data_IF_486746282374
#
_entry.id   IF_486746282374
#
_cell.length_a   1.000
_cell.length_b   1.000
_cell.length_c   1.000
_cell.angle_alpha   90.00
_cell.angle_beta   90.00
_cell.angle_gamma   90.00
#
_symmetry.space_group_name_H-M   'P 1'
#
loop_
_entity.id
_entity.type
_entity.pdbx_description
1 polymer ?
#
# COMPACT_ATOMS: atom_id res chain seq x y z
N UNK A 1 2.99 -26.55 -28.67
CA UNK A 1 2.15 -26.05 -27.74
C UNK A 1 0.81 -25.83 -27.73
N UNK A 2 0.04 -26.54 -26.84
CA UNK A 2 -1.63 -26.16 -27.29
C UNK A 2 -1.81 -24.63 -27.25
N UNK A 3 -2.27 -23.75 -28.01
CA UNK A 3 -3.47 -22.39 -27.57
C UNK A 3 -4.01 -22.17 -26.68
N UNK A 4 -3.55 -22.12 -25.30
CA UNK A 4 -4.70 -21.39 -24.38
C UNK A 4 -5.59 -20.54 -25.20
N UNK A 5 -7.12 -21.26 -24.65
CA UNK A 5 -8.22 -20.40 -25.40
C UNK A 5 -8.35 -19.13 -24.16
N UNK A 6 -8.55 -17.96 -25.06
CA UNK A 6 -8.71 -16.70 -24.43
C UNK A 6 -9.91 -16.68 -23.77
N UNK A 7 -10.41 -15.76 -22.43
CA UNK A 7 -11.26 -15.47 -22.41
C UNK A 7 -11.90 -14.90 -23.04
N UNK A 8 -13.23 -14.49 -23.80
CA UNK A 8 -13.88 -13.51 -24.31
C UNK A 8 -13.86 -12.02 -23.06
N UNK A 9 -13.87 -11.02 -23.35
CA UNK A 9 -14.19 -9.90 -22.94
C UNK A 9 -15.16 -9.81 -22.07
N UNK A 10 -15.04 -9.65 -20.71
CA UNK A 10 -15.77 -9.59 -19.42
C UNK A 10 -15.92 -10.84 -18.73
N UNK A 11 -15.57 -12.16 -19.53
CA UNK A 11 -15.53 -13.29 -18.66
C UNK A 11 -13.71 -14.02 -18.53
N UNK A 12 -14.54 -14.96 -17.68
CA UNK A 12 -12.79 -15.64 -16.95
C UNK A 12 -13.41 -17.43 -17.84
N UNK A 13 -11.79 -17.79 -18.03
CA UNK A 13 -12.35 -19.41 -17.90
C UNK A 13 -12.03 -20.04 -16.43
N UNK A 14 -12.41 -21.33 -16.85
CA UNK A 14 -12.48 -22.39 -15.87
C UNK A 14 -10.75 -22.46 -14.86
N UNK A 15 -9.75 -22.25 -15.93
CA UNK A 15 -8.64 -22.21 -14.80
C UNK A 15 -8.75 -20.54 -13.75
N UNK A 16 -8.71 -20.36 -14.50
CA UNK A 16 -8.94 -18.13 -14.07
C UNK A 16 -10.14 -18.15 -12.79
N UNK A 17 -10.89 -19.09 -12.42
CA UNK A 17 -11.95 -19.01 -12.18
C UNK A 17 -11.18 -19.94 -10.88
N UNK A 18 -10.93 -21.07 -11.04
CA UNK A 18 -10.23 -21.70 -9.72
C UNK A 18 -9.27 -21.42 -9.28
N UNK A 19 -8.28 -20.33 -9.78
CA UNK A 19 -7.19 -19.18 -9.03
C UNK A 19 -7.99 -18.52 -7.86
N UNK A 20 -8.79 -17.85 -9.32
CA UNK A 20 -9.30 -16.55 -8.39
C UNK A 20 -10.09 -16.92 -6.69
N UNK A 21 -10.84 -17.88 -6.63
CA UNK A 21 -11.17 -18.40 -5.92
C UNK A 21 -10.69 -19.22 -4.83
N UNK A 22 -9.35 -19.64 -5.34
CA UNK A 22 -8.92 -20.72 -4.55
C UNK A 22 -8.97 -22.19 -4.44
N UNK A 23 -10.16 -22.90 -5.41
CA UNK A 23 -11.02 -23.57 -5.46
C UNK A 23 -10.11 -25.25 -6.37
N UNK A 24 -11.21 -26.00 -6.01
CA UNK A 24 -10.33 -27.12 -6.87
C UNK A 24 -11.34 -27.39 -7.89
N UNK A 25 -11.23 -28.16 -9.12
CA UNK A 25 -11.85 -28.32 -9.85
C UNK A 25 -13.62 -29.16 -9.80
N UNK A 26 -13.66 -29.89 -8.64
CA UNK A 26 -14.62 -30.67 -8.12
C UNK A 26 -15.50 -29.36 -7.87
N UNK A 27 -14.93 -28.90 -6.90
CA UNK A 27 -15.86 -27.41 -6.20
C UNK A 27 -16.18 -26.91 -7.53
N UNK A 28 -15.69 -26.26 -8.41
CA UNK A 28 -16.12 -25.29 -9.18
C UNK A 28 -17.65 -26.01 -10.43
N UNK A 29 -17.47 -27.32 -10.59
CA UNK A 29 -18.63 -27.92 -10.77
C UNK A 29 -19.77 -27.93 -10.00
N UNK A 30 -19.75 -27.95 -8.84
CA UNK A 30 -20.78 -28.62 -7.75
C UNK A 30 -21.19 -27.07 -7.66
N UNK A 31 -20.40 -25.43 -7.41
CA UNK A 31 -21.48 -24.22 -7.84
C UNK A 31 -21.77 -24.36 -9.05
N UNK A 32 -21.12 -24.43 -10.12
CA UNK A 32 -22.29 -24.82 -11.32
C UNK A 32 -23.00 -25.21 -11.11
N UNK A 33 -23.17 -26.23 -10.74
CA UNK A 33 -24.33 -27.39 -10.82
C UNK A 33 -25.35 -27.01 -9.93
N UNK A 34 -24.98 -26.65 -8.66
CA UNK A 34 -26.14 -25.74 -7.45
C UNK A 34 -26.40 -24.10 -7.81
N UNK A 35 -26.18 -23.67 -8.80
CA UNK A 35 -26.08 -22.21 -9.07
C UNK A 35 -25.68 -20.70 -8.68
N UNK A 36 -24.26 -21.64 -8.09
CA UNK A 36 -23.58 -20.15 -7.30
C UNK A 36 -22.70 -19.87 -8.41
N UNK A 37 -22.53 -20.16 -9.05
CA UNK A 37 -21.31 -19.89 -10.51
C UNK A 37 -22.12 -20.41 -11.75
N UNK A 38 -22.41 -18.67 -12.27
CA UNK A 38 -23.05 -18.76 -13.29
C UNK A 38 -22.15 -19.34 -14.63
N UNK A 39 -22.33 -20.60 -15.23
CA UNK A 39 -21.56 -20.69 -16.66
C UNK A 39 -22.09 -19.84 -17.71
N UNK A 40 -21.10 -20.06 -18.42
CA UNK A 40 -22.21 -19.32 -20.11
C UNK A 40 -21.72 -20.01 -21.08
N UNK A 41 -22.17 -20.83 -21.80
CA UNK A 41 -21.67 -21.88 -23.34
C UNK A 41 -22.00 -21.08 -24.48
N UNK A 42 -21.02 -20.21 -25.08
CA UNK A 42 -21.23 -19.91 -26.45
C UNK A 42 -22.31 -20.92 -27.48
N UNK A 43 -22.47 -19.96 -28.19
CA UNK A 43 -23.39 -20.46 -29.58
C UNK A 43 -22.51 -21.42 -29.85
N UNK A 44 -22.37 -23.33 -30.57
CA UNK A 44 -21.73 -24.21 -31.24
C UNK A 44 -20.13 -24.40 -30.16
N UNK A 45 -19.68 -24.28 -29.17
CA UNK A 45 -18.95 -24.41 -28.08
C UNK A 45 -19.09 -25.03 -27.09
N UNK A 46 -18.10 -26.09 -26.97
CA UNK A 46 -18.16 -27.47 -25.30
C UNK A 46 -17.46 -26.45 -24.30
N UNK A 47 -17.06 -25.77 -24.46
CA UNK A 47 -16.05 -24.79 -23.41
C UNK A 47 -17.43 -23.81 -22.86
N UNK A 48 -17.25 -23.95 -21.79
CA UNK A 48 -18.27 -22.43 -20.75
C UNK A 48 -17.40 -21.51 -20.32
N UNK A 49 -17.59 -20.49 -20.08
CA UNK A 49 -16.71 -19.11 -19.40
C UNK A 49 -17.94 -18.82 -18.41
N UNK A 50 -17.15 -17.76 -17.53
CA UNK A 50 -17.72 -17.38 -16.51
C UNK A 50 -17.50 -15.89 -16.26
N UNK A 51 -19.18 -15.26 -15.96
CA UNK A 51 -18.63 -13.58 -15.71
C UNK A 51 -17.71 -13.18 -14.68
N UNK A 52 -17.19 -12.58 -14.85
CA UNK A 52 -15.77 -11.86 -13.96
C UNK A 52 -16.71 -10.86 -12.81
N UNK A 53 -17.42 -10.16 -13.40
CA UNK A 53 -18.35 -9.25 -12.25
C UNK A 53 -19.25 -10.37 -11.33
N UNK A 54 -19.45 -11.45 -11.07
CA UNK A 54 -20.13 -12.66 -10.33
C UNK A 54 -18.95 -13.49 -9.63
N UNK A 55 -17.87 -13.46 -9.99
CA UNK A 55 -16.73 -14.09 -9.22
C UNK A 55 -15.70 -13.15 -9.01
N UNK A 56 -15.74 -11.88 -9.26
CA UNK A 56 -14.91 -10.96 -8.72
C UNK A 56 -16.01 -10.37 -7.37
N UNK A 57 -17.00 -10.34 -7.03
CA UNK A 57 -17.68 -10.47 -5.80
C UNK A 57 -17.87 -11.32 -5.17
N UNK A 58 -17.55 -12.91 -6.04
CA UNK A 58 -17.40 -13.69 -4.68
C UNK A 58 -16.24 -13.78 -4.46
N UNK A 59 -14.75 -13.23 -4.49
CA UNK A 59 -14.00 -12.92 -4.00
C UNK A 59 -13.99 -12.15 -3.06
N UNK A 60 -13.98 -10.84 -3.22
CA UNK A 60 -14.79 -10.07 -2.41
C UNK A 60 -15.83 -10.36 -0.99
N UNK A 61 -16.52 -11.43 -1.32
CA UNK A 61 -17.21 -11.72 -0.26
C UNK A 61 -16.54 -12.91 0.75
N UNK A 62 -15.35 -13.74 0.08
CA UNK A 62 -14.65 -14.24 0.27
C UNK A 62 -13.52 -13.26 1.37
N UNK A 63 -13.10 -12.63 0.52
CA UNK A 63 -11.70 -11.54 1.24
C UNK A 63 -12.96 -10.85 2.79
N UNK A 64 -14.02 -10.40 2.78
CA UNK A 64 -14.40 -9.82 4.11
C UNK A 64 -15.23 -10.89 5.09
N UNK A 65 -15.10 -12.28 4.42
CA UNK A 65 -15.31 -13.19 5.34
C UNK A 65 -14.07 -13.81 6.06
N UNK A 66 -12.77 -13.24 6.03
CA UNK A 66 -11.20 -13.81 5.97
C UNK A 66 -11.52 -12.92 6.82
N UNK A 67 -11.35 -11.33 6.84
CA UNK A 67 -11.30 -10.28 7.35
C UNK A 67 -11.94 -10.23 9.04
N UNK A 68 -13.11 -10.80 8.86
CA UNK A 68 -14.26 -10.82 9.89
C UNK A 68 -14.17 -11.93 10.59
N UNK A 69 -13.29 -13.03 10.42
CA UNK A 69 -14.09 -14.08 10.95
C UNK A 69 -12.56 -14.94 11.71
N UNK A 70 -11.98 -14.84 10.73
CA UNK A 70 -10.26 -15.49 10.56
C UNK A 70 -9.70 -15.00 12.09
N UNK A 71 -9.06 -15.83 12.37
CA UNK A 71 -7.69 -15.58 13.65
C UNK A 71 -6.62 -14.28 13.12
N UNK A 72 -6.43 -13.44 14.12
CA UNK A 72 -5.29 -12.62 13.91
C UNK A 72 -4.17 -13.35 13.57
N UNK A 73 -4.13 -13.44 12.28
CA UNK A 73 -3.00 -14.27 11.39
C UNK A 73 -1.99 -13.38 10.52
N UNK A 74 -2.57 -11.82 10.46
CA UNK A 74 -1.80 -10.90 9.90
C UNK A 74 -0.38 -10.78 10.19
N UNK A 75 0.52 -10.07 9.19
CA UNK A 75 1.87 -10.11 9.15
C UNK A 75 2.08 -8.95 8.48
N UNK A 76 3.37 -7.72 8.84
CA UNK A 76 3.80 -6.96 8.47
C UNK A 76 4.98 -7.39 7.89
N UNK A 77 5.18 -6.88 6.50
CA UNK A 77 6.08 -7.34 5.77
C UNK A 77 6.68 -6.39 4.59
N UNK A 78 8.06 -6.59 3.69
CA UNK A 78 8.03 -6.00 2.54
C UNK A 78 7.47 -6.45 1.80
N UNK A 79 7.19 -5.09 0.37
CA UNK A 79 6.30 -5.96 -0.39
C UNK A 79 6.91 -6.24 -1.90
N UNK A 80 6.35 -7.02 -2.03
CA UNK A 80 6.48 -7.95 -3.29
C UNK A 80 5.84 -6.74 -4.71
N UNK A 81 5.96 -7.47 -5.77
CA UNK A 81 6.00 -7.00 -6.69
C UNK A 81 4.14 -7.11 -7.35
N UNK A 82 3.55 -8.04 -6.68
CA UNK A 82 2.19 -8.58 -6.89
C UNK A 82 1.66 -7.91 -5.46
N UNK A 83 1.89 -7.25 -4.73
CA UNK A 83 1.09 -6.28 -3.18
C UNK A 83 0.90 -5.02 -3.80
N UNK A 84 1.66 -4.54 -5.23
CA UNK A 84 1.38 -3.48 -5.58
C UNK A 84 -0.39 -3.00 -6.12
N UNK A 85 -0.55 -4.30 -6.04
CA UNK A 85 -2.10 -4.66 -6.86
C UNK A 85 -3.28 -4.10 -5.41
N UNK A 86 -2.41 -4.98 -4.42
CA UNK A 86 -3.22 -4.36 -3.17
C UNK A 86 -3.37 -3.16 -2.59
N UNK A 87 -2.06 -2.41 -2.77
CA UNK A 87 -1.84 -0.91 -2.42
C UNK A 87 -2.60 -0.31 -3.34
N UNK A 88 -3.16 -0.01 -4.44
CA UNK A 88 -3.25 0.51 -5.42
C UNK A 88 -5.14 0.42 -5.16
N UNK A 89 -5.73 -1.17 -4.60
CA UNK A 89 -6.85 -0.80 -4.63
C UNK A 89 -7.23 -0.17 -2.99
N UNK A 90 -6.71 -0.78 -1.97
CA UNK A 90 -6.44 0.74 -0.73
C UNK A 90 -6.61 1.89 -0.97
N UNK A 91 -5.92 2.42 -1.75
CA UNK A 91 -5.90 3.94 -2.26
C UNK A 91 -7.09 3.93 -2.99
N UNK A 92 -7.57 2.89 -3.83
CA UNK A 92 -8.89 2.98 -4.41
C UNK A 92 -10.15 3.36 -3.46
N UNK A 93 -9.91 2.37 -2.79
CA UNK A 93 -11.25 2.32 -1.76
C UNK A 93 -11.54 3.54 -0.67
N UNK A 94 -10.21 4.60 -0.69
CA UNK A 94 -10.28 5.93 0.08
C UNK A 94 -10.30 6.88 -0.58
N UNK A 95 -10.09 6.86 -2.13
CA UNK A 95 -9.78 8.61 -2.98
C UNK A 95 -10.53 8.15 -4.19
N UNK A 96 -10.91 6.80 -4.46
CA UNK A 96 -11.51 6.82 -5.74
C UNK A 96 -10.76 7.09 -7.25
N UNK A 97 -11.48 7.86 -7.92
CA UNK A 97 -10.95 8.22 -9.03
C UNK A 97 -9.91 9.32 -9.29
N UNK A 98 -9.32 9.62 -7.99
CA UNK A 98 -8.40 10.74 -7.52
C UNK A 98 -7.07 9.74 -7.09
N UNK A 99 -6.86 8.39 -7.54
CA UNK A 99 -5.68 7.38 -6.91
C UNK A 99 -4.86 8.02 -7.87
N UNK A 100 -3.67 7.59 -7.51
CA UNK A 100 -2.61 7.25 -8.63
C UNK A 100 -2.97 6.15 -9.34
N UNK A 101 -2.67 5.52 -10.69
CA UNK A 101 -2.98 4.96 -11.23
C UNK A 101 -2.28 3.79 -10.80
N UNK A 102 -2.68 2.55 -10.79
CA UNK A 102 -1.70 1.10 -10.66
C UNK A 102 -0.39 1.17 -11.12
N UNK A 103 0.30 1.50 -12.67
CA UNK A 103 0.85 1.32 -13.37
C UNK A 103 1.99 3.13 -12.53
N UNK A 104 1.77 3.81 -12.51
CA UNK A 104 2.70 4.55 -11.57
C UNK A 104 3.07 4.31 -10.11
N UNK A 105 2.43 3.29 -9.89
CA UNK A 105 2.96 2.67 -8.41
C UNK A 105 3.59 1.54 -8.83
N UNK A 106 3.64 0.68 -9.77
CA UNK A 106 4.33 -0.26 -10.11
C UNK A 106 5.71 0.17 -10.71
N UNK A 107 5.79 1.72 -11.54
CA UNK A 107 6.93 2.24 -11.45
C UNK A 107 7.19 3.04 -10.12
N UNK A 108 6.53 3.81 -9.56
CA UNK A 108 7.74 3.67 -8.53
C UNK A 108 8.26 3.31 -7.26
N UNK A 109 7.51 1.34 -7.47
CA UNK A 109 8.21 -0.21 -6.84
C UNK A 109 9.23 -0.47 -7.46
N UNK A 110 9.35 -0.28 -9.15
CA UNK A 110 10.37 -0.46 -9.53
C UNK A 110 11.38 0.27 -9.95
N UNK A 111 11.27 1.44 -9.35
CA UNK A 111 12.59 2.97 -9.01
C UNK A 111 13.45 2.26 -7.45
N UNK A 112 13.19 2.08 -6.88
CA UNK A 112 13.19 1.57 -5.30
C UNK A 112 12.03 0.71 -4.66
N UNK A 113 12.52 -0.76 -4.84
CA UNK A 113 11.77 -1.54 -4.19
C UNK A 113 12.17 -2.04 -3.04
N UNK A 114 12.42 -0.88 -2.32
CA UNK A 114 12.34 -0.49 -0.68
C UNK A 114 11.77 0.43 0.16
N UNK A 115 10.52 0.63 -0.93
CA UNK A 115 9.64 1.85 -0.09
C UNK A 115 8.70 1.75 -0.23
N UNK A 116 8.16 0.45 -0.31
CA UNK A 116 6.46 -0.36 0.16
C UNK A 116 6.96 -1.28 1.35
N UNK A 117 5.53 -1.57 2.35
CA UNK A 117 5.50 -2.48 3.26
C UNK A 117 4.33 -2.80 3.20
N UNK A 118 3.58 -3.80 3.42
CA UNK A 118 2.37 -4.44 3.73
C UNK A 118 2.13 -5.04 4.79
N UNK A 119 0.95 -4.71 5.18
CA UNK A 119 0.39 -5.53 6.46
C UNK A 119 -0.51 -6.85 5.42
N UNK A 120 -0.54 -7.82 5.71
CA UNK A 120 -1.54 -9.04 4.73
C UNK A 120 -2.49 -9.69 6.12
N UNK A 121 -3.28 -10.17 5.61
CA UNK A 121 -4.25 -11.45 6.15
C UNK A 121 -4.34 -12.23 5.30
N UNK A 122 -3.56 -13.95 5.74
CA UNK A 122 -4.30 -14.75 4.40
C UNK A 122 -4.09 -14.42 2.84
N UNK A 123 -2.73 -13.55 2.87
CA UNK A 123 -2.08 -12.75 1.42
C UNK A 123 -3.46 -12.28 1.24
N UNK A 124 -4.64 -11.27 1.96
CA UNK A 124 -5.11 -10.59 1.85
C UNK A 124 -4.20 -8.77 2.22
N UNK A 125 -3.88 -8.02 0.98
CA UNK A 125 -3.11 -7.06 1.75
C UNK A 125 -4.32 -5.76 2.18
N UNK A 126 -4.30 -5.57 3.58
CA UNK A 126 -5.60 -5.06 4.51
C UNK A 126 -4.58 -3.49 4.92
N UNK A 127 -3.32 -3.25 4.75
CA UNK A 127 -2.29 -2.33 5.12
C UNK A 127 -1.49 -2.12 4.29
N UNK A 128 -0.84 -0.86 3.89
CA UNK A 128 0.70 -0.44 3.78
C UNK A 128 1.00 0.55 4.30
N UNK A 129 2.25 0.83 4.01
CA UNK A 129 3.26 1.90 4.99
C UNK A 129 4.08 2.16 3.26
N UNK A 130 3.86 3.48 3.12
CA UNK A 130 5.35 4.23 2.21
C UNK A 130 6.19 4.57 2.37
N UNK A 131 7.51 4.40 2.40
CA UNK A 131 8.52 5.00 3.13
C UNK A 131 9.30 5.99 1.76
N UNK A 132 9.17 6.98 1.18
CA UNK A 132 9.28 7.42 0.14
C UNK A 132 10.54 8.23 0.00
N UNK A 133 11.62 8.07 -0.54
CA UNK A 133 12.99 9.04 -0.58
C UNK A 133 12.60 9.54 -1.97
N UNK A 134 12.20 10.59 -1.74
CA UNK A 134 11.65 12.12 -3.01
C UNK A 134 12.97 12.25 -3.00
N UNK A 135 13.26 12.94 -4.02
CA UNK A 135 14.43 14.10 -4.16
C UNK A 135 13.70 15.34 -3.26
N UNK A 136 14.86 16.02 -3.09
CA UNK A 136 14.17 17.41 -2.16
C UNK A 136 13.49 18.17 -2.86
N UNK A 137 13.33 18.34 -3.95
CA UNK A 137 13.18 19.47 -5.16
C UNK A 137 11.12 18.88 -4.98
N UNK A 138 11.35 17.85 -5.43
CA UNK A 138 9.95 17.35 -5.59
C UNK A 138 9.20 16.99 -4.39
N UNK A 139 10.02 16.04 -2.87
CA UNK A 139 9.35 16.99 -1.62
C UNK A 139 8.46 17.77 -1.43
N UNK A 140 9.31 19.08 -1.59
CA UNK A 140 9.17 20.59 -1.39
C UNK A 140 8.08 20.47 -2.17
N UNK A 141 7.56 19.91 -3.39
CA UNK A 141 6.42 20.52 -4.27
C UNK A 141 5.18 19.32 -3.79
N UNK A 142 5.44 18.13 -3.27
CA UNK A 142 4.48 17.70 -2.83
C UNK A 142 3.94 18.19 -1.41
N UNK A 143 4.67 18.88 -0.83
CA UNK A 143 3.94 19.44 0.78
C UNK A 143 3.83 20.80 0.18
N UNK A 144 3.87 21.54 -0.84
CA UNK A 144 3.07 22.95 -1.37
C UNK A 144 1.98 22.46 -2.11
N UNK A 145 1.68 21.44 -2.62
CA UNK A 145 0.87 21.24 -3.78
C UNK A 145 -0.53 21.48 -3.37
N UNK A 146 -1.49 22.32 -3.71
CA UNK A 146 -2.74 22.31 -3.43
C UNK A 146 -3.76 21.29 -3.51
N UNK A 147 -4.54 21.39 -2.64
CA UNK A 147 -5.65 19.36 -2.66
C UNK A 147 -5.85 19.48 -4.31
N UNK A 148 -6.52 20.33 -4.48
CA UNK A 148 -7.12 19.89 -6.20
C UNK A 148 -6.00 19.33 -7.23
N UNK A 149 -4.80 20.14 -7.28
CA UNK A 149 -3.64 18.94 -8.03
C UNK A 149 -2.95 18.20 -7.40
N UNK A 150 -2.83 17.99 -6.00
CA UNK A 150 -2.27 17.42 -5.07
C UNK A 150 -2.10 15.69 -6.31
N UNK A 151 -3.24 15.10 -6.46
CA UNK A 151 -3.54 13.42 -6.57
C UNK A 151 -2.66 13.71 -8.17
N UNK A 152 -3.02 14.55 -8.98
CA UNK A 152 -2.90 14.31 -10.37
C UNK A 152 -1.07 14.72 -10.19
N UNK A 153 -0.26 15.92 -9.73
CA UNK A 153 0.68 15.99 -9.45
C UNK A 153 1.73 15.24 -8.76
N UNK A 154 1.28 13.99 -7.45
CA UNK A 154 1.59 13.13 -7.51
C UNK A 154 1.58 12.12 -7.68
N UNK A 155 0.96 11.63 -9.00
CA UNK A 155 1.07 10.86 -9.89
C UNK A 155 2.12 10.73 -11.13
N UNK A 156 1.86 12.02 -11.55
CA UNK A 156 3.11 12.64 -12.64
C UNK A 156 4.68 11.84 -11.74
N UNK A 157 4.38 12.78 -10.91
CA UNK A 157 5.81 12.41 -9.67
C UNK A 157 6.17 11.03 -9.66
N UNK A 158 4.66 10.15 -9.43
CA UNK A 158 5.83 8.73 -9.64
C UNK A 158 5.94 8.34 -10.90
N UNK A 159 5.70 8.61 -12.30
CA UNK A 159 5.58 7.91 -13.14
C UNK A 159 7.08 9.25 -13.78
N UNK A 160 7.54 9.48 -12.70
CA UNK A 160 8.83 10.45 -13.30
C UNK A 160 10.47 9.52 -13.00
N UNK A 161 11.00 9.37 -14.11
CA UNK A 161 12.61 9.04 -13.81
C UNK A 161 12.95 9.58 -12.49
N UNK A 162 13.92 8.77 -11.58
CA UNK A 162 14.93 9.56 -10.33
C UNK A 162 14.10 10.65 -9.75
N UNK A 163 12.51 10.72 -9.66
CA UNK A 163 11.45 10.74 -8.23
C UNK A 163 12.19 10.64 -7.12
N UNK A 164 12.36 9.13 -7.31
CA UNK A 164 12.51 8.59 -6.11
C UNK A 164 14.11 7.82 -5.56
N UNK A 165 14.43 7.94 -4.91
CA UNK A 165 15.67 7.72 -4.67
C UNK A 165 16.38 6.45 -4.18
N UNK A 166 17.48 5.74 -4.60
CA UNK A 166 17.92 4.07 -3.48
C UNK A 166 18.10 4.57 -2.64
N UNK A 167 18.00 3.64 -1.79
CA UNK A 167 18.68 3.66 -0.11
C UNK A 167 19.69 3.31 -0.65
N UNK A 168 21.05 3.80 -0.12
CA UNK A 168 22.29 3.70 -0.05
C UNK A 168 23.34 3.78 1.15
N UNK A 169 23.90 2.58 1.15
CA UNK A 169 24.39 2.84 2.45
C UNK A 169 25.69 4.11 2.55
N UNK A 170 25.98 4.78 3.14
CA UNK A 170 26.49 5.68 4.08
C UNK A 170 26.33 7.23 3.21
N UNK A 171 24.94 7.17 2.32
CA UNK A 171 24.46 8.52 2.28
C UNK A 171 23.31 8.78 2.93
N UNK A 172 23.24 10.25 3.03
CA UNK A 172 21.72 10.57 4.30
C UNK A 172 20.59 10.85 3.11
N UNK A 173 19.30 10.34 3.58
CA UNK A 173 18.33 10.56 3.24
C UNK A 173 17.93 11.90 4.14
N UNK A 174 17.72 13.11 3.53
CA UNK A 174 17.87 14.24 3.97
C UNK A 174 15.99 14.02 4.67
N UNK A 175 14.87 13.77 3.81
CA UNK A 175 13.74 13.45 3.79
C UNK A 175 12.96 12.46 3.47
N UNK A 176 12.16 11.88 4.04
CA UNK A 176 11.16 10.54 3.98
C UNK A 176 9.62 10.74 4.25
N UNK A 177 9.14 10.53 3.06
CA UNK A 177 7.53 10.94 2.75
C UNK A 177 7.18 9.45 3.48
N UNK A 178 6.02 9.80 4.28
CA UNK A 178 5.10 8.65 5.54
C UNK A 178 3.61 8.76 4.08
N UNK A 179 3.68 7.18 3.93
CA UNK A 179 2.05 7.04 3.51
C UNK A 179 1.65 5.99 4.02
N UNK A 180 0.57 5.64 5.23
CA UNK A 180 0.08 4.67 5.78
C UNK A 180 -1.19 5.37 5.80
N UNK A 181 -1.69 3.67 5.44
CA UNK A 181 -3.16 3.29 5.24
C UNK A 181 -3.86 2.13 5.07
N UNK A 182 -4.99 1.79 5.87
CA UNK A 182 -5.44 0.54 5.91
C UNK A 182 -7.43 0.62 5.21
N UNK A 183 -7.07 -0.28 4.59
CA UNK A 183 -8.48 -0.55 3.44
C UNK A 183 -9.59 -0.35 4.58
N UNK A 184 -10.34 1.01 4.15
CA UNK A 184 -11.37 1.32 4.19
C UNK A 184 -12.73 0.41 4.26
N UNK A 185 -13.10 0.02 5.79
CA UNK A 185 -14.19 -0.81 5.81
C UNK A 185 -13.92 -2.51 6.25
N UNK A 186 -12.56 -2.47 6.31
CA UNK A 186 -11.64 -3.65 6.47
C UNK A 186 -12.34 -3.85 8.35
N UNK A 187 -12.56 -4.63 8.91
CA UNK A 187 -12.71 -5.41 10.13
C UNK A 187 -11.07 -5.06 11.10
N UNK A 188 -11.42 -4.81 12.25
CA UNK A 188 -10.22 -4.21 13.23
C UNK A 188 -9.12 -3.47 12.45
N UNK A 189 -9.31 -2.17 11.85
CA UNK A 189 -8.73 -1.22 11.31
C UNK A 189 -7.44 -0.62 11.98
N UNK A 190 -7.83 -0.44 13.54
CA UNK A 190 -7.21 0.09 14.71
C UNK A 190 -6.15 -1.02 14.54
N UNK A 191 -6.36 -2.24 14.81
CA UNK A 191 -4.90 -3.12 14.94
C UNK A 191 -4.03 -3.05 13.79
N UNK A 192 -4.37 -3.35 12.00
CA UNK A 192 -3.42 -3.08 11.46
C UNK A 192 -2.66 -1.64 11.04
N UNK A 193 -3.31 -0.77 11.67
CA UNK A 193 -2.88 0.71 11.89
C UNK A 193 -1.41 0.47 12.63
N UNK A 194 -2.02 -0.25 13.92
CA UNK A 194 -0.87 -0.21 14.95
C UNK A 194 0.24 -0.89 13.86
N UNK A 195 -0.01 -2.25 13.55
CA UNK A 195 0.71 -2.88 12.85
C UNK A 195 1.88 -2.09 12.11
N UNK A 196 0.82 -1.17 11.19
CA UNK A 196 1.87 -0.33 10.06
C UNK A 196 3.16 0.60 10.62
N UNK A 197 2.55 1.10 12.10
CA UNK A 197 2.96 2.10 12.85
C UNK A 197 4.37 1.26 13.35
N UNK A 198 4.18 0.05 13.95
CA UNK A 198 4.93 -0.99 14.20
C UNK A 198 6.16 -0.99 13.33
N UNK A 199 5.64 -1.42 12.37
CA UNK A 199 6.43 -2.24 11.05
C UNK A 199 7.61 -1.01 10.75
N UNK A 200 6.85 0.40 10.98
CA UNK A 200 7.99 1.50 10.73
C UNK A 200 8.64 1.58 11.19
N UNK A 201 8.45 2.39 12.63
CA UNK A 201 9.51 1.89 13.63
C UNK A 201 11.00 0.64 13.44
N UNK A 202 10.18 -0.51 12.99
CA UNK A 202 11.18 -1.35 12.96
C UNK A 202 11.90 -1.26 11.57
N UNK A 203 11.19 -0.88 10.63
CA UNK A 203 11.89 -0.05 9.20
C UNK A 203 13.25 0.84 9.12
N UNK A 204 12.75 1.95 10.23
CA UNK A 204 13.55 2.91 9.99
C UNK A 204 14.79 2.45 11.18
N UNK A 205 14.97 1.56 12.40
CA UNK A 205 15.64 1.13 12.96
C UNK A 205 16.74 0.05 11.48
N UNK A 206 16.00 -0.17 11.13
CA UNK A 206 16.88 -1.47 9.66
C UNK A 206 17.54 -0.39 8.99
N UNK A 207 16.98 0.84 8.38
CA UNK A 207 17.29 1.52 7.71
C UNK A 207 18.52 2.50 8.29
N UNK A 208 18.88 2.37 9.92
CA UNK A 208 20.13 3.10 10.48
C UNK A 208 20.77 1.45 10.24
N UNK A 209 20.54 0.28 10.98
CA UNK A 209 21.81 -0.60 10.88
C UNK A 209 22.45 -0.86 9.19
N UNK A 210 21.70 -0.42 8.84
CA UNK A 210 22.21 -0.47 6.99
C UNK A 210 23.04 0.65 6.70
N UNK A 211 23.30 1.58 7.67
CA UNK A 211 23.71 2.75 7.29
C UNK A 211 23.07 4.05 6.59
N UNK A 212 21.76 4.17 6.67
CA UNK A 212 20.84 4.84 5.71
C UNK A 212 20.40 5.94 6.65
N UNK A 213 21.20 6.82 6.95
CA UNK A 213 20.75 7.96 8.11
C UNK A 213 19.39 8.51 7.10
N UNK A 214 18.51 8.68 7.90
CA UNK A 214 16.83 9.49 7.53
C UNK A 214 17.24 10.77 8.80
N UNK A 215 17.07 11.61 8.30
CA UNK A 215 16.70 13.66 8.62
C UNK A 215 15.58 13.53 9.57
N UNK A 216 14.95 13.53 8.67
CA UNK A 216 13.25 13.97 8.93
C UNK A 216 12.36 13.02 7.77
N UNK A 217 11.10 13.06 8.85
CA UNK A 217 9.97 12.51 8.41
C UNK A 217 9.24 13.33 7.97
N UNK A 218 8.16 12.95 6.77
CA UNK A 218 6.99 13.84 6.25
C UNK A 218 6.18 13.47 6.24
N UNK A 219 5.21 13.90 6.68
CA UNK A 219 3.38 13.70 6.68
C UNK A 219 2.48 14.51 6.14
N UNK A 220 1.14 14.33 5.41
CA UNK A 220 0.46 15.21 5.58
C UNK A 220 -1.53 14.49 5.37
N UNK A 221 -1.56 14.98 6.18
CA UNK A 221 -3.58 14.54 6.03
C UNK A 221 -4.43 15.73 6.22
N UNK A 222 -5.87 14.94 6.05
CA UNK A 222 -7.06 15.72 5.88
C UNK A 222 -7.91 14.88 7.20
N UNK A 223 -7.77 13.80 7.07
CA UNK A 223 -8.00 13.05 7.64
C UNK A 223 -7.94 13.04 9.58
N UNK A 224 -9.32 13.46 10.45
CA UNK A 224 -9.09 13.97 11.79
C UNK A 224 -8.09 12.86 12.49
N UNK A 225 -8.22 11.55 12.45
CA UNK A 225 -7.97 10.42 13.27
C UNK A 225 -6.14 10.51 12.67
N UNK A 226 -5.76 10.57 11.47
CA UNK A 226 -4.01 10.73 11.00
C UNK A 226 -3.86 12.23 11.53
N UNK A 227 -4.86 12.80 11.32
CA UNK A 227 -3.87 14.50 12.07
C UNK A 227 -3.39 13.88 14.01
N UNK A 228 -4.82 12.97 14.51
CA UNK A 228 -4.19 13.37 15.76
C UNK A 228 -2.82 12.12 15.99
N UNK A 229 -2.95 11.05 14.54
CA UNK A 229 -1.81 9.92 15.06
C UNK A 229 -0.31 10.75 14.89
N UNK A 230 -0.33 11.83 13.66
CA UNK A 230 1.11 12.40 13.98
C UNK A 230 1.53 13.52 15.53
N UNK A 231 0.73 14.04 15.82
CA UNK A 231 0.46 14.85 16.64
C UNK A 231 0.83 13.92 17.63
N UNK A 232 0.03 12.68 18.26
CA UNK A 232 0.91 11.70 19.35
C UNK A 232 1.85 11.15 19.00
N UNK A 233 2.45 10.75 18.05
CA UNK A 233 3.71 10.64 17.41
C UNK A 233 4.68 11.78 17.76
N UNK A 234 4.08 12.94 18.00
CA UNK A 234 5.45 14.35 17.99
C UNK A 234 5.71 14.76 17.21
N UNK A 235 5.09 14.23 15.85
CA UNK A 235 5.17 15.38 14.68
C UNK A 235 4.98 16.84 15.07
N UNK A 236 5.87 18.03 14.39
CA UNK A 236 5.41 19.14 14.60
C UNK A 236 4.38 19.31 13.26
N UNK A 237 3.26 20.22 13.34
CA UNK A 237 2.85 20.63 12.20
C UNK A 237 3.07 21.83 11.91
N UNK A 238 3.63 22.16 10.41
CA UNK A 238 3.89 22.94 9.88
C UNK A 238 3.05 23.89 9.32
N UNK A 239 3.12 25.46 8.79
CA UNK A 239 2.32 26.19 8.54
C UNK A 239 1.16 25.78 7.36
N UNK A 240 -0.07 26.54 7.74
CA UNK A 240 -1.05 26.17 6.67
C UNK A 240 -0.60 26.41 5.24
N UNK A 241 -1.05 26.16 4.17
CA UNK A 241 -1.23 26.40 2.69
C UNK A 241 -2.26 27.19 2.74
N UNK A 242 -2.26 28.36 2.01
CA UNK A 242 -3.49 28.97 1.21
C UNK A 242 -3.93 27.69 0.43
N UNK A 243 -5.59 27.58 0.16
CA UNK A 243 -6.13 26.58 -0.42
C UNK A 243 -6.25 25.49 0.03
N UNK A 244 -5.68 24.89 0.87
CA UNK A 244 -5.21 23.59 1.31
C UNK A 244 -6.33 23.48 2.43
N UNK A 245 -6.80 21.84 2.87
CA UNK A 245 -7.44 21.45 3.94
C UNK A 245 -6.38 20.70 4.18
N UNK A 246 -4.88 20.33 3.56
CA UNK A 246 -4.28 18.93 4.30
C UNK A 246 -3.73 20.16 5.86
N UNK A 247 -3.35 19.46 6.90
CA UNK A 247 -2.30 19.52 7.30
C UNK A 247 -1.24 18.86 7.26
N UNK A 248 -0.09 19.14 7.70
CA UNK A 248 1.30 19.16 6.96
C UNK A 248 2.33 18.35 8.36
N UNK A 249 2.72 17.77 8.10
CA UNK A 249 3.83 17.03 9.52
C UNK A 249 5.21 16.85 9.14
N UNK A 250 6.16 17.19 10.21
CA UNK A 250 7.92 17.07 10.18
C UNK A 250 7.84 16.73 11.58
N UNK A 251 8.61 15.92 11.34
CA UNK A 251 9.07 14.61 12.86
C UNK A 251 10.76 14.83 11.89
N UNK A 252 11.82 15.43 13.05
CA UNK A 252 13.42 15.83 12.77
C UNK A 252 13.84 14.29 14.25
N UNK A 253 14.20 13.18 13.47
CA UNK A 253 14.77 12.35 14.21
C UNK A 253 15.78 12.41 14.95
N UNK A 254 16.52 13.50 14.53
CA UNK A 254 17.93 13.69 15.49
C UNK A 254 17.57 14.14 16.47
N UNK A 255 16.41 14.98 16.76
CA UNK A 255 16.26 15.83 17.86
C UNK A 255 14.81 15.53 18.94
N UNK A 256 14.38 14.88 18.08
CA UNK A 256 12.77 14.29 18.58
C UNK A 256 13.08 13.68 19.92
N UNK A 257 11.94 13.66 21.02
CA UNK A 257 12.26 13.34 21.72
C UNK A 257 11.00 12.17 22.05
N UNK A 258 10.24 11.84 20.68
CA UNK A 258 8.65 10.96 20.71
C UNK A 258 9.33 9.06 20.56
N UNK A 259 8.90 8.79 21.91
CA UNK A 259 9.24 7.23 21.52
C UNK A 259 9.57 6.61 19.94
N UNK A 260 9.19 6.96 19.19
CA UNK A 260 8.82 6.11 17.80
C UNK A 260 9.98 6.74 17.10
N UNK A 261 10.86 7.38 17.73
CA UNK A 261 12.70 7.53 17.08
C UNK A 261 13.56 6.83 18.01
N UNK A 262 13.13 6.11 19.36
CA UNK A 262 14.26 5.68 20.44
C UNK A 262 15.14 4.92 20.23
N UNK A 263 14.58 4.23 18.67
CA UNK A 263 15.32 2.79 18.94
C UNK A 263 16.22 3.17 17.42
N UNK A 264 15.57 3.94 16.65
CA UNK A 264 16.43 4.56 15.48
C UNK A 264 17.79 5.63 16.10
N UNK A 265 17.36 6.15 16.95
CA UNK A 265 17.98 7.39 17.69
C UNK A 265 19.27 6.43 18.18
N UNK A 266 18.66 5.22 19.33
CA UNK A 266 19.96 4.66 19.95
C UNK A 266 21.26 3.60 18.88
N UNK A 267 20.24 3.30 18.06
CA UNK A 267 20.92 2.12 16.53
C UNK A 267 22.35 4.12 16.26
N UNK A 268 21.86 4.75 16.22
CA UNK A 268 23.33 5.79 15.42
C UNK A 268 23.87 6.77 16.19
N UNK A 269 23.57 6.54 17.80
CA UNK A 269 24.26 6.82 19.13
C UNK A 269 25.59 5.54 19.54
N UNK A 270 25.45 3.95 19.25
CA UNK A 270 25.95 2.94 19.24
C UNK A 270 27.34 3.48 18.22
N UNK A 271 26.73 3.16 16.86
CA UNK A 271 28.21 3.96 15.70
C UNK A 271 28.65 4.66 16.11
N UNK A 272 28.25 6.16 16.61
CA UNK A 272 29.39 7.06 16.91
C UNK A 272 30.60 6.82 18.08
N UNK A 273 29.91 5.83 18.49
CA UNK A 273 31.16 4.92 19.57
C UNK A 273 31.88 3.94 19.05
N UNK A 274 32.00 3.49 17.81
CA UNK A 274 32.46 2.70 16.98
C UNK A 274 34.15 3.39 16.22
#
# INVERSE_FOLDING_TARGET
MAKIAKAPNGFYTAKEVMQKLEIGNSTLYHYVETKKIKKVIPPGKKEGYYPKADIDKMVRAKEIFILQYGTDSSIFEKAKEEDIRGIHEICASLWGNSTPRYEARLNSYRQNNDIYYVVKKEDITVGFLGIIPFREDILKEIMIAEQNDFYLRYQQILEMPDSILPFVPGKPVYSLSLDLQVRKGTPKEELYGMRLIQGCIETLGDLARRDIIVEKLHASSGAPHAIKLCRDAGFTELPPLPGSNRKRFELDLATTTSPFARDYQKVLKERKNQ
#
